data_IF_031226937208
#
_entry.id   IF_031226937208
#
_cell.length_a   1.000
_cell.length_b   1.000
_cell.length_c   1.000
_cell.angle_alpha   90.00
_cell.angle_beta   90.00
_cell.angle_gamma   90.00
#
_symmetry.space_group_name_H-M   'P 1'
#
loop_
_entity.id
_entity.type
_entity.pdbx_description
1 polymer ?
#
# COMPACT_ATOMS: atom_id res chain seq x y z
N UNK A 1 -20.45 32.91 -8.56
CA UNK A 1 -20.76 32.62 -7.17
C UNK A 1 -19.87 31.13 -6.54
N UNK A 2 -18.92 31.05 -6.44
CA UNK A 2 -18.78 29.13 -6.02
C UNK A 2 -19.11 29.21 -4.54
N UNK A 3 -19.92 28.14 -4.37
CA UNK A 3 -20.24 27.83 -2.90
C UNK A 3 -19.21 26.76 -2.54
N UNK A 4 -18.01 27.02 -1.09
CA UNK A 4 -17.29 26.25 -0.91
C UNK A 4 -18.03 24.78 -0.22
N UNK A 5 -17.68 24.08 -0.99
CA UNK A 5 -17.66 22.59 0.37
C UNK A 5 -17.02 22.71 1.38
N UNK A 6 -17.44 22.82 2.30
CA UNK A 6 -16.98 22.69 3.43
C UNK A 6 -16.95 21.11 3.86
N UNK A 7 -15.85 20.54 3.55
CA UNK A 7 -16.02 18.75 3.97
C UNK A 7 -15.48 18.86 5.59
N UNK A 8 -16.72 18.67 6.16
CA UNK A 8 -16.29 18.22 7.77
C UNK A 8 -15.07 17.00 7.73
N UNK A 9 -13.90 17.44 8.95
CA UNK A 9 -13.48 16.27 9.04
C UNK A 9 -14.30 14.94 9.95
N UNK A 10 -14.05 13.67 9.24
CA UNK A 10 -14.93 12.56 10.30
C UNK A 10 -14.57 13.01 12.01
N UNK A 11 -16.27 12.57 12.83
CA UNK A 11 -16.08 12.33 13.83
C UNK A 11 -15.15 11.41 14.48
N UNK A 12 -14.62 12.63 15.84
CA UNK A 12 -13.72 11.75 16.73
C UNK A 12 -14.32 10.86 17.59
N UNK A 13 -13.89 9.43 17.25
CA UNK A 13 -13.57 8.88 18.38
C UNK A 13 -12.63 7.35 17.87
N UNK A 14 -11.78 7.48 16.72
CA UNK A 14 -10.96 6.51 16.23
C UNK A 14 -9.64 6.91 16.81
N UNK A 15 -8.64 6.33 17.24
CA UNK A 15 -7.17 7.07 17.85
C UNK A 15 -6.77 6.27 16.57
N UNK A 16 -6.84 6.53 15.34
CA UNK A 16 -6.53 6.77 14.01
C UNK A 16 -5.16 7.84 13.99
N UNK A 17 -4.25 7.32 13.16
CA UNK A 17 -2.57 8.36 13.12
C UNK A 17 -3.53 9.18 11.50
N UNK A 18 -4.14 10.20 11.74
CA UNK A 18 -4.39 11.37 10.47
C UNK A 18 -3.36 12.35 10.22
N UNK A 19 -2.68 12.23 9.08
CA UNK A 19 -1.95 13.05 8.68
C UNK A 19 -2.25 14.01 7.21
N UNK A 20 -1.83 15.72 7.63
CA UNK A 20 -2.17 16.34 6.53
C UNK A 20 -0.98 17.00 6.06
N UNK A 21 -1.14 16.89 4.36
CA UNK A 21 0.19 17.10 4.32
C UNK A 21 1.17 16.68 4.32
N UNK A 22 1.82 15.13 5.00
CA UNK A 22 2.67 14.83 5.13
C UNK A 22 4.06 15.22 4.24
N UNK A 23 5.11 15.53 5.36
CA UNK A 23 6.49 15.93 4.92
C UNK A 23 7.19 14.49 4.39
N UNK A 24 7.80 14.56 3.42
CA UNK A 24 9.20 13.48 3.05
C UNK A 24 9.36 12.70 3.98
N UNK A 25 9.89 13.47 4.94
CA UNK A 25 10.29 13.34 6.47
C UNK A 25 9.57 11.85 7.31
N UNK A 26 8.30 12.67 7.06
CA UNK A 26 6.80 12.01 7.88
C UNK A 26 6.72 10.51 7.16
N UNK A 27 6.69 10.83 5.93
CA UNK A 27 6.15 9.34 5.00
C UNK A 27 7.59 8.58 5.33
N UNK A 28 8.86 9.10 5.21
CA UNK A 28 9.67 7.87 5.67
C UNK A 28 9.62 6.97 6.78
N UNK A 29 9.30 7.81 7.68
CA UNK A 29 9.45 7.81 9.34
C UNK A 29 7.86 6.58 9.52
N UNK A 30 7.02 7.01 8.70
CA UNK A 30 5.78 6.22 8.70
C UNK A 30 6.08 4.76 9.26
N UNK A 31 6.57 3.85 8.40
CA UNK A 31 6.66 2.22 8.47
C UNK A 31 7.14 1.95 10.08
N UNK A 32 8.44 3.13 11.09
CA UNK A 32 8.92 2.83 11.83
C UNK A 32 7.62 3.08 13.08
N UNK A 33 6.79 4.02 12.87
CA UNK A 33 5.68 4.12 13.41
C UNK A 33 4.44 3.42 13.74
N UNK A 34 4.54 2.29 12.61
CA UNK A 34 3.45 1.82 12.15
C UNK A 34 3.78 0.29 12.87
N UNK A 35 4.93 0.20 13.15
CA UNK A 35 5.83 -0.70 13.81
C UNK A 35 5.67 -0.92 15.26
N UNK A 36 5.89 0.59 15.90
CA UNK A 36 5.40 0.63 16.93
C UNK A 36 4.56 1.01 17.47
N UNK A 37 3.63 1.38 16.94
CA UNK A 37 2.04 1.50 17.26
C UNK A 37 0.96 0.41 17.02
N UNK A 38 1.33 -0.70 17.90
CA UNK A 38 0.26 -2.04 17.28
C UNK A 38 -1.71 -1.64 17.93
N UNK A 39 -1.11 -0.11 19.18
CA UNK A 39 -2.99 0.55 19.23
C UNK A 39 -2.95 1.09 17.68
N UNK A 40 -2.63 1.35 17.12
CA UNK A 40 -2.85 2.23 15.87
C UNK A 40 -4.49 1.43 14.80
N UNK A 41 -5.44 1.70 14.58
CA UNK A 41 -6.49 0.85 14.05
C UNK A 41 -6.28 1.03 12.61
N UNK A 42 -5.98 2.95 12.58
CA UNK A 42 -5.93 3.33 10.87
C UNK A 42 -5.29 4.07 11.53
N UNK A 43 -4.59 4.69 10.00
CA UNK A 43 -3.94 5.57 9.10
C UNK A 43 -4.29 6.10 8.13
N UNK A 44 -5.27 7.85 8.37
CA UNK A 44 -5.00 7.80 7.09
C UNK A 44 -4.09 9.46 6.80
N UNK A 45 -3.67 9.37 5.41
CA UNK A 45 -3.17 10.32 4.55
C UNK A 45 -4.06 11.12 3.80
N UNK A 46 -4.17 12.46 4.01
CA UNK A 46 -4.83 13.94 3.49
C UNK A 46 -3.81 14.46 2.53
N UNK A 47 -3.90 14.72 1.39
CA UNK A 47 -2.92 15.36 0.60
C UNK A 47 -3.56 16.19 -0.55
N UNK A 48 -2.85 17.24 -1.05
CA UNK A 48 -3.69 17.88 -2.16
C UNK A 48 -3.18 17.01 -3.35
N UNK A 49 -1.91 16.34 -3.49
CA UNK A 49 -1.71 15.62 -4.64
C UNK A 49 -1.22 14.31 -4.19
N UNK A 50 -2.37 13.26 -4.25
CA UNK A 50 -2.49 11.51 -4.15
C UNK A 50 -0.69 10.84 -4.52
N UNK A 51 -0.66 11.53 -5.88
CA UNK A 51 0.20 10.75 -6.71
C UNK A 51 1.65 11.10 -6.13
N UNK A 52 2.07 12.10 -6.35
CA UNK A 52 3.28 12.25 -5.75
C UNK A 52 3.70 12.13 -4.56
N UNK A 53 2.20 11.97 -3.28
CA UNK A 53 2.78 11.87 -1.96
C UNK A 53 2.87 10.04 -2.09
N UNK A 54 2.14 9.36 -2.77
CA UNK A 54 2.54 7.60 -2.77
C UNK A 54 3.77 7.78 -3.47
N UNK A 55 4.33 8.08 -4.34
CA UNK A 55 5.66 8.24 -4.96
C UNK A 55 6.59 8.73 -3.83
N UNK A 56 6.19 9.44 -3.15
CA UNK A 56 7.01 9.86 -2.00
C UNK A 56 7.51 8.75 -1.19
N UNK A 57 6.45 8.19 -0.84
CA UNK A 57 6.62 7.03 0.24
C UNK A 57 7.15 5.60 -0.20
N UNK A 58 6.47 5.55 -1.26
CA UNK A 58 7.06 4.30 -2.28
C UNK A 58 8.79 4.86 -2.85
N UNK A 59 9.10 5.64 -2.45
CA UNK A 59 10.92 5.92 -2.53
C UNK A 59 11.50 5.54 -1.56
N UNK A 60 10.88 5.10 -0.25
CA UNK A 60 11.70 4.92 0.81
C UNK A 60 11.88 3.21 0.99
N UNK A 61 11.12 2.40 -0.24
CA UNK A 61 11.49 1.29 -0.48
C UNK A 61 12.65 0.24 -1.80
N UNK A 62 12.64 -0.11 -1.24
CA UNK A 62 13.45 -1.10 -2.44
C UNK A 62 12.35 -2.26 -3.42
N UNK A 63 11.58 -1.86 -4.66
CA UNK A 63 10.73 -2.31 -5.16
C UNK A 63 11.43 -3.45 -5.34
N UNK A 64 10.71 -4.66 -5.48
CA UNK A 64 11.23 -5.79 -6.05
C UNK A 64 10.72 -6.48 -6.90
N UNK A 65 10.92 -6.55 -8.30
CA UNK A 65 10.43 -7.58 -9.33
C UNK A 65 9.70 -8.51 -8.86
N UNK A 66 8.35 -8.86 -9.67
CA UNK A 66 8.26 -10.20 -9.66
C UNK A 66 7.16 -10.42 -10.57
N UNK A 67 6.83 -11.66 -11.44
CA UNK A 67 6.11 -11.98 -12.01
C UNK A 67 5.04 -13.46 -11.59
N UNK A 68 4.10 -13.40 -12.06
CA UNK A 68 3.30 -14.54 -12.05
C UNK A 68 1.64 -14.01 -12.73
N UNK A 69 0.47 -15.05 -12.29
CA UNK A 69 -0.49 -14.97 -12.67
C UNK A 69 -1.97 -15.52 -12.23
N UNK A 70 -2.88 -14.89 -12.36
CA UNK A 70 -4.62 -15.40 -11.51
C UNK A 70 -4.78 -16.98 -12.56
N UNK A 71 -4.36 -17.76 -11.33
CA UNK A 71 -4.72 -19.22 -12.27
C UNK A 71 -5.77 -19.82 -11.65
N UNK A 72 -6.90 -19.86 -12.61
CA UNK A 72 -7.79 -20.54 -12.54
C UNK A 72 -8.17 -21.99 -12.21
N UNK A 73 -9.12 -23.04 -12.23
CA UNK A 73 -9.31 -24.07 -11.88
C UNK A 73 -10.32 -24.29 -13.24
N UNK A 74 -11.45 -25.49 -13.87
CA UNK A 74 -12.44 -25.20 -14.89
C UNK A 74 -13.58 -25.06 -14.17
N UNK A 75 -13.47 -24.91 -13.07
CA UNK A 75 -15.11 -24.05 -11.66
C UNK A 75 -14.84 -22.60 -12.07
N UNK A 76 -13.49 -21.83 -12.47
CA UNK A 76 -13.28 -20.69 -12.20
C UNK A 76 -12.92 -20.12 -10.86
N UNK A 77 -12.29 -21.20 -9.58
CA UNK A 77 -11.94 -21.17 -8.39
C UNK A 77 -10.86 -20.44 -8.87
N UNK A 78 -9.67 -18.99 -8.08
CA UNK A 78 -8.70 -18.78 -8.21
C UNK A 78 -7.49 -19.69 -7.36
N UNK A 79 -6.55 -19.63 -7.77
CA UNK A 79 -5.67 -20.19 -6.65
C UNK A 79 -4.83 -18.98 -6.12
N UNK A 80 -4.62 -19.43 -4.71
CA UNK A 80 -3.89 -18.34 -3.53
C UNK A 80 -2.68 -19.26 -3.45
N UNK A 81 -1.63 -17.81 -2.67
CA UNK A 81 -1.18 -18.65 -2.10
C UNK A 81 -0.93 -18.27 -0.11
N UNK A 82 -0.53 -18.59 0.42
CA UNK A 82 -0.65 -18.01 1.73
C UNK A 82 1.00 -18.45 1.70
N UNK A 83 1.46 -16.54 2.27
CA UNK A 83 3.62 -16.84 2.41
C UNK A 83 3.38 -15.79 3.43
N UNK A 84 4.34 -15.67 4.76
CA UNK A 84 3.95 -15.33 6.19
C UNK A 84 2.54 -14.96 6.38
N UNK A 85 1.79 -15.56 6.69
CA UNK A 85 0.49 -15.26 7.16
C UNK A 85 -0.43 -14.69 6.13
N UNK A 86 0.14 -13.82 5.26
CA UNK A 86 -1.04 -13.34 4.13
C UNK A 86 -1.38 -13.96 2.82
N UNK A 87 -2.42 -13.64 2.44
CA UNK A 87 -2.88 -14.32 0.84
C UNK A 87 -2.45 -13.70 -0.07
N UNK A 88 -1.69 -14.23 -1.81
CA UNK A 88 -1.36 -13.67 -2.54
C UNK A 88 -1.71 -14.61 -3.68
N UNK A 89 -1.55 -13.79 -4.86
CA UNK A 89 -1.49 -14.50 -6.30
C UNK A 89 0.17 -15.30 -5.89
N UNK A 90 -0.55 -16.51 -7.15
CA UNK A 90 1.11 -17.53 -7.58
C UNK A 90 1.89 -16.39 -8.21
N UNK A 91 3.22 -16.02 -7.60
CA UNK A 91 3.94 -15.09 -8.00
C UNK A 91 5.44 -15.73 -7.78
N UNK A 92 6.21 -15.28 -8.54
CA UNK A 92 7.85 -15.88 -8.66
C UNK A 92 8.43 -14.23 -8.24
N UNK A 93 9.75 -14.01 -7.62
CA UNK A 93 10.43 -13.18 -8.24
C UNK A 93 11.44 -13.31 -9.23
N UNK A 94 11.43 -12.19 -9.97
CA UNK A 94 12.16 -11.88 -10.99
C UNK A 94 13.95 -11.71 -10.92
N UNK A 95 14.23 -12.80 -11.29
CA UNK A 95 15.98 -13.27 -11.17
C UNK A 95 16.83 -12.22 -12.66
N UNK A 96 18.27 -12.51 -11.68
CA UNK A 96 19.05 -11.45 -12.63
C UNK A 96 19.43 -12.51 -14.58
N UNK A 97 18.82 -11.71 -15.00
CA UNK A 97 18.77 -12.08 -16.50
C UNK A 97 17.63 -12.80 -16.92
N UNK A 98 16.38 -13.02 -16.20
CA UNK A 98 14.92 -13.68 -16.66
C UNK A 98 14.32 -12.52 -17.33
N UNK A 99 13.46 -12.75 -17.84
CA UNK A 99 12.39 -12.21 -18.31
C UNK A 99 10.80 -12.46 -17.55
N UNK A 100 9.94 -11.62 -17.56
CA UNK A 100 8.64 -11.25 -16.68
C UNK A 100 8.08 -13.10 -16.78
N UNK A 101 8.10 -13.18 -18.02
CA UNK A 101 7.29 -14.60 -18.85
C UNK A 101 8.07 -15.75 -17.99
N UNK A 102 9.34 -16.01 -17.81
CA UNK A 102 10.34 -16.87 -17.27
C UNK A 102 10.04 -17.14 -15.89
N UNK A 103 9.91 -16.28 -15.04
CA UNK A 103 9.58 -15.75 -13.62
C UNK A 103 8.14 -15.65 -12.94
N UNK A 104 7.15 -16.13 -14.09
CA UNK A 104 5.99 -16.16 -13.91
C UNK A 104 5.07 -17.64 -13.96
#
# INVERSE_FOLDING_TARGET
>A
MSAQETVNPPSESNPGLHLVNPTAKMLRDLPTLLKQGPQLQDIALFCDDVESTWMTFCAGYKELAAAGGVVKDRGGRVLWIQRNGKWDLPKGKLEPGERLEEAA
#
